data_IF_850088201084
#
_entry.id   IF_850088201084
#
_cell.length_a   1.000
_cell.length_b   1.000
_cell.length_c   1.000
_cell.angle_alpha   90.00
_cell.angle_beta   90.00
_cell.angle_gamma   90.00
#
_symmetry.space_group_name_H-M   'P 1'
#
loop_
_entity.id
_entity.type
_entity.pdbx_description
1 polymer ?
#
# COMPACT_ATOMS: atom_id res chain seq x y z
N UNK A 1 15.07 36.81 -22.10
CA UNK A 1 13.68 36.49 -21.45
C UNK A 1 14.70 35.01 -20.73
N UNK A 2 14.33 35.46 -19.38
CA UNK A 2 14.38 34.56 -18.47
C UNK A 2 13.66 33.34 -18.63
N UNK A 3 13.99 31.85 -18.95
CA UNK A 3 13.32 31.08 -18.74
C UNK A 3 12.85 30.84 -17.31
N UNK A 4 11.62 31.14 -16.88
CA UNK A 4 11.15 30.38 -15.30
C UNK A 4 10.77 28.83 -15.98
N UNK A 5 11.85 28.11 -15.44
CA UNK A 5 11.62 26.45 -15.25
C UNK A 5 11.16 26.73 -13.84
N UNK A 6 9.96 26.50 -13.49
CA UNK A 6 9.36 26.17 -12.50
C UNK A 6 9.60 25.15 -12.18
N UNK A 7 10.37 24.59 -10.58
CA UNK A 7 10.81 24.02 -10.40
C UNK A 7 9.62 22.65 -9.49
N UNK A 8 9.70 21.58 -10.31
CA UNK A 8 8.36 20.51 -10.46
C UNK A 8 8.14 20.58 -8.83
N UNK A 9 6.68 20.81 -8.36
CA UNK A 9 6.32 20.35 -6.97
C UNK A 9 6.34 19.15 -6.41
N UNK A 10 7.22 19.22 -5.44
CA UNK A 10 7.42 18.01 -4.94
C UNK A 10 6.34 17.72 -4.45
N UNK A 11 5.36 16.16 -4.95
CA UNK A 11 4.35 15.34 -4.45
C UNK A 11 4.13 15.28 -3.22
N UNK A 12 2.83 15.87 -2.82
CA UNK A 12 1.99 16.33 -2.06
C UNK A 12 1.24 14.62 -1.28
N UNK A 13 2.04 14.18 -0.09
CA UNK A 13 1.61 12.56 0.26
C UNK A 13 1.07 12.82 1.63
N UNK A 14 -0.37 12.42 1.07
CA UNK A 14 -1.45 12.12 2.01
C UNK A 14 -1.14 11.34 2.98
N UNK A 15 -1.08 11.36 4.22
CA UNK A 15 -0.75 10.43 5.72
C UNK A 15 -2.06 10.11 6.29
N UNK A 16 -2.94 8.99 6.69
CA UNK A 16 -3.60 8.90 7.78
C UNK A 16 -3.14 8.70 8.58
N UNK A 17 -4.02 9.06 10.21
CA UNK A 17 -3.04 9.00 11.52
C UNK A 17 -3.19 7.35 11.78
N UNK A 18 -3.53 6.59 11.17
CA UNK A 18 -4.44 4.85 11.53
C UNK A 18 -4.50 5.42 13.30
N UNK A 19 -5.15 3.82 13.90
CA UNK A 19 -4.98 3.99 15.32
C UNK A 19 -3.94 4.04 16.08
N UNK A 20 -4.28 5.56 16.66
CA UNK A 20 -3.17 6.47 17.33
C UNK A 20 -3.34 5.56 18.60
N UNK A 21 -3.53 4.86 19.59
CA UNK A 21 -3.04 3.19 20.61
C UNK A 21 -2.53 2.69 20.16
N UNK A 22 -2.50 2.71 19.14
CA UNK A 22 -1.53 1.59 18.72
C UNK A 22 -0.13 1.97 18.07
N UNK A 23 1.05 1.39 16.66
CA UNK A 23 2.65 1.78 16.89
C UNK A 23 2.10 3.07 15.34
N UNK A 24 0.81 3.21 15.10
CA UNK A 24 0.68 4.19 13.90
C UNK A 24 1.59 5.68 14.32
N UNK A 25 1.65 6.32 15.05
CA UNK A 25 2.14 7.20 15.54
C UNK A 25 4.25 7.30 15.51
N UNK A 26 4.26 5.88 16.07
CA UNK A 26 5.64 5.34 16.71
C UNK A 26 5.83 5.78 15.22
N UNK A 27 5.67 5.07 14.26
CA UNK A 27 6.41 4.73 12.79
C UNK A 27 6.15 5.87 12.19
N UNK A 28 5.21 6.50 11.90
CA UNK A 28 5.33 7.77 11.39
C UNK A 28 6.32 8.86 11.76
N UNK A 29 6.37 8.77 12.95
CA UNK A 29 7.51 9.68 13.94
C UNK A 29 8.35 9.18 13.48
N UNK A 30 9.17 8.16 13.44
CA UNK A 30 10.22 7.56 12.70
C UNK A 30 10.88 7.14 11.98
N UNK A 31 9.49 7.06 10.76
CA UNK A 31 9.87 7.06 9.13
C UNK A 31 10.56 8.47 8.89
N UNK A 32 9.42 9.72 9.56
CA UNK A 32 9.99 11.05 8.95
C UNK A 32 11.05 11.67 10.11
N UNK A 33 11.83 10.86 10.63
CA UNK A 33 12.80 11.20 11.41
C UNK A 33 14.15 11.76 10.85
N UNK A 34 14.26 11.18 9.54
CA UNK A 34 15.18 11.42 8.75
C UNK A 34 15.16 13.12 7.65
N UNK A 35 15.38 14.29 7.86
CA UNK A 35 14.75 15.16 7.06
C UNK A 35 15.57 15.10 6.01
N UNK A 36 15.77 14.03 4.88
CA UNK A 36 16.16 13.79 3.48
C UNK A 36 14.87 13.39 2.82
N UNK A 37 14.15 13.09 3.63
CA UNK A 37 12.30 12.75 3.25
C UNK A 37 11.55 13.89 2.69
N UNK A 38 12.23 15.01 3.46
CA UNK A 38 11.75 16.44 2.96
C UNK A 38 11.96 16.30 2.24
N UNK A 39 13.15 16.08 1.08
CA UNK A 39 13.76 16.88 -0.12
C UNK A 39 12.42 15.89 -1.33
N UNK A 40 12.48 14.98 -1.54
CA UNK A 40 11.58 14.41 -2.11
C UNK A 40 10.11 14.35 -2.26
N UNK A 41 9.52 14.74 -1.55
CA UNK A 41 8.09 15.04 -0.54
C UNK A 41 7.59 15.70 0.04
N UNK A 42 6.32 16.36 -0.10
CA UNK A 42 5.53 17.06 1.23
C UNK A 42 4.65 16.20 2.04
N UNK A 43 4.98 15.76 2.94
CA UNK A 43 4.25 15.26 3.53
C UNK A 43 3.04 15.48 4.27
N UNK A 44 1.77 14.98 4.46
CA UNK A 44 0.51 15.87 5.40
C UNK A 44 -0.44 14.84 5.77
N UNK A 45 -0.22 14.83 7.08
CA UNK A 45 -0.90 13.85 8.20
C UNK A 45 -2.25 14.28 8.51
N UNK A 46 -3.19 13.78 8.08
CA UNK A 46 -4.57 13.85 8.73
C UNK A 46 -5.06 13.95 9.98
N UNK A 47 -4.22 14.37 11.07
CA UNK A 47 -3.95 13.48 12.21
C UNK A 47 -4.80 14.48 13.53
N UNK A 48 -3.77 14.51 14.62
CA UNK A 48 -3.66 15.03 15.91
C UNK A 48 -2.51 15.35 15.95
N UNK A 49 -2.32 17.04 16.26
CA UNK A 49 -0.99 17.35 16.63
C UNK A 49 -0.52 17.64 17.93
N UNK A 50 -2.03 17.32 18.86
CA UNK A 50 -1.39 16.81 20.27
C UNK A 50 -1.11 15.51 20.29
N UNK A 51 -1.67 14.29 19.44
CA UNK A 51 -0.79 12.63 19.43
C UNK A 51 -0.04 13.08 19.39
N UNK A 52 0.65 13.32 18.07
CA UNK A 52 1.88 13.60 17.24
C UNK A 52 3.14 14.28 18.24
N UNK A 53 2.83 15.12 19.24
CA UNK A 53 3.71 15.94 20.29
C UNK A 53 3.80 15.33 21.01
N UNK A 54 2.39 13.96 22.11
CA UNK A 54 2.50 13.21 22.83
C UNK A 54 3.88 12.29 22.63
N UNK A 55 3.68 11.35 21.82
CA UNK A 55 4.30 10.58 21.24
C UNK A 55 5.62 10.50 20.82
N UNK A 56 5.83 12.01 19.94
CA UNK A 56 7.35 12.80 20.24
C UNK A 56 7.57 12.65 21.04
N UNK A 57 7.19 13.72 22.27
CA UNK A 57 8.20 13.58 23.57
C UNK A 57 8.40 12.78 24.37
N UNK A 58 7.34 11.12 24.30
CA UNK A 58 7.34 10.27 24.46
C UNK A 58 8.46 9.53 24.60
N UNK A 59 9.05 9.44 23.32
CA UNK A 59 9.94 8.64 22.42
C UNK A 59 11.40 9.32 22.69
N UNK A 60 11.56 10.60 23.32
CA UNK A 60 12.79 11.62 23.04
C UNK A 60 13.02 12.10 22.13
N UNK A 61 12.07 12.38 20.71
CA UNK A 61 12.34 12.51 19.65
C UNK A 61 12.19 13.84 19.34
N UNK A 62 13.56 14.70 18.79
CA UNK A 62 13.75 15.94 18.11
C UNK A 62 13.16 16.51 16.52
N UNK A 63 13.31 15.33 16.33
CA UNK A 63 12.59 15.58 15.17
C UNK A 63 11.41 14.32 14.28
N UNK A 64 10.31 14.71 13.23
CA UNK A 64 10.24 15.59 12.48
C UNK A 64 9.71 17.32 13.27
N UNK A 65 9.93 18.26 13.02
CA UNK A 65 9.08 18.85 13.55
C UNK A 65 7.87 19.97 12.58
N UNK A 66 6.92 20.00 12.61
CA UNK A 66 5.60 20.15 11.56
C UNK A 66 5.29 21.45 11.97
N UNK A 67 4.46 21.94 11.07
CA UNK A 67 3.69 23.40 10.28
C UNK A 67 2.08 22.63 10.89
N UNK A 68 1.00 23.37 11.24
CA UNK A 68 -0.24 23.21 10.99
C UNK A 68 -0.67 23.90 9.78
N UNK A 69 -1.86 23.26 9.53
CA UNK A 69 -2.20 24.10 8.50
C UNK A 69 -3.76 23.64 8.50
N UNK A 70 -4.80 23.75 7.46
CA UNK A 70 -6.10 23.36 7.73
C UNK A 70 -6.32 23.04 6.41
N UNK A 71 -5.41 23.47 5.58
CA UNK A 71 -5.64 23.02 3.97
C UNK A 71 -4.34 22.52 3.29
N UNK A 72 -4.41 20.94 3.10
CA UNK A 72 -3.11 20.64 2.52
C UNK A 72 -2.62 21.24 0.83
N UNK A 73 -3.31 22.20 0.38
CA UNK A 73 -3.09 23.15 -0.65
C UNK A 73 -1.66 23.89 -0.15
N UNK A 74 -1.80 24.32 1.11
CA UNK A 74 -1.16 25.58 1.79
C UNK A 74 -0.01 24.70 2.80
N UNK A 75 0.07 23.43 2.44
CA UNK A 75 1.00 22.44 3.13
C UNK A 75 2.60 23.37 2.97
N UNK A 76 3.51 22.91 3.96
CA UNK A 76 4.68 24.01 3.61
C UNK A 76 5.52 23.14 2.95
N UNK A 77 6.00 23.09 1.82
CA UNK A 77 7.76 22.15 1.46
C UNK A 77 8.43 22.06 2.08
N UNK A 78 9.03 20.77 2.09
CA UNK A 78 10.18 20.48 2.12
C UNK A 78 9.81 20.48 4.04
N UNK A 79 8.58 20.26 4.99
CA UNK A 79 8.26 20.05 6.47
C UNK A 79 7.30 19.25 6.21
N UNK A 80 6.98 18.35 7.43
CA UNK A 80 5.99 17.71 7.94
C UNK A 80 4.72 18.37 7.97
N UNK A 81 3.47 18.38 8.03
CA UNK A 81 2.32 19.23 7.79
C UNK A 81 1.44 18.31 8.67
N UNK A 82 0.45 19.32 9.41
CA UNK A 82 -0.79 18.41 9.96
C UNK A 82 -1.86 18.82 10.08
N UNK A 83 -3.04 18.37 9.28
CA UNK A 83 -3.95 18.76 9.83
C UNK A 83 -4.92 18.32 10.54
N UNK A 84 -5.13 18.87 11.80
CA UNK A 84 -5.98 18.21 12.63
C UNK A 84 -7.53 18.19 12.46
N UNK A 85 -7.54 16.56 12.56
CA UNK A 85 -9.22 16.24 12.00
C UNK A 85 -10.35 16.86 12.79
N UNK A 86 -9.69 17.27 14.47
CA UNK A 86 -10.73 17.57 15.38
C UNK A 86 -9.63 18.17 16.23
N UNK A 87 -10.67 19.31 16.63
CA UNK A 87 -9.83 20.51 17.62
C UNK A 87 -9.81 19.89 19.23
N UNK A 88 -11.01 18.60 19.60
CA UNK A 88 -10.96 18.22 20.82
C UNK A 88 -9.64 17.67 21.67
N UNK A 89 -9.64 17.64 22.98
CA UNK A 89 -8.66 16.79 23.27
C UNK A 89 -9.00 15.20 23.60
N UNK A 90 -8.35 14.74 23.13
CA UNK A 90 -8.54 13.26 22.90
C UNK A 90 -7.37 12.43 23.83
N UNK A 91 -8.42 11.35 24.90
CA UNK A 91 -7.31 10.56 25.90
C UNK A 91 -6.74 9.67 24.69
N UNK A 92 -5.39 9.55 24.66
CA UNK A 92 -4.32 9.13 24.35
C UNK A 92 -4.28 7.51 25.48
N UNK A 93 -3.98 6.53 25.12
CA UNK A 93 -4.31 5.31 25.78
C UNK A 93 -3.81 3.64 25.15
N UNK A 94 -2.31 4.49 25.13
CA UNK A 94 -1.32 2.83 24.61
C UNK A 94 -1.76 1.72 24.59
N UNK A 95 -1.30 0.66 24.02
CA UNK A 95 -1.69 -0.73 24.14
C UNK A 95 -3.28 -1.26 24.24
N UNK A 96 -4.25 0.09 23.94
CA UNK A 96 -5.64 -0.28 24.23
C UNK A 96 -6.72 0.02 23.37
N UNK A 97 -6.88 -0.78 22.66
CA UNK A 97 -8.09 -0.72 21.48
C UNK A 97 -9.43 0.33 21.70
N UNK A 98 -9.63 1.25 21.24
CA UNK A 98 -10.88 2.00 22.09
C UNK A 98 -11.84 2.60 20.88
N UNK A 99 -13.26 3.04 20.95
CA UNK A 99 -13.59 3.22 19.92
C UNK A 99 -13.59 4.50 19.65
N UNK A 100 -13.23 5.37 20.34
CA UNK A 100 -12.44 6.78 19.97
C UNK A 100 -11.55 6.81 19.15
N UNK A 101 -10.15 5.49 19.61
CA UNK A 101 -9.21 5.40 18.48
C UNK A 101 -9.43 4.85 16.91
N UNK A 102 -11.08 4.23 16.48
CA UNK A 102 -11.31 3.61 15.97
C UNK A 102 -12.07 5.08 15.18
N UNK A 103 -12.63 5.37 15.42
CA UNK A 103 -13.65 6.87 15.15
C UNK A 103 -12.59 8.01 14.52
N UNK A 104 -11.66 8.44 15.85
CA UNK A 104 -10.68 9.14 14.69
C UNK A 104 -9.94 8.83 13.57
N UNK A 105 -9.64 7.58 13.27
CA UNK A 105 -9.24 6.81 12.04
C UNK A 105 -9.87 6.67 10.91
N UNK A 106 -11.32 5.76 10.70
CA UNK A 106 -12.79 6.53 10.04
C UNK A 106 -12.37 7.79 9.66
N UNK A 107 -12.12 9.03 10.49
CA UNK A 107 -12.19 10.75 10.17
C UNK A 107 -11.25 11.26 9.62
N UNK A 108 -9.81 10.32 10.18
CA UNK A 108 -8.62 10.74 8.93
C UNK A 108 -8.90 10.25 7.65
N UNK A 109 -9.10 8.85 7.57
CA UNK A 109 -9.30 8.10 6.43
C UNK A 109 -10.19 9.30 5.22
N UNK A 110 -11.11 9.81 5.76
CA UNK A 110 -12.49 10.16 4.89
C UNK A 110 -11.63 11.38 4.85
N UNK A 111 -11.36 12.56 5.57
CA UNK A 111 -10.46 13.79 5.11
C UNK A 111 -9.69 13.15 4.02
N UNK A 112 -8.75 11.91 4.29
CA UNK A 112 -7.64 11.85 3.24
C UNK A 112 -8.12 12.07 1.98
N UNK A 113 -8.93 10.86 2.26
CA UNK A 113 -9.50 10.15 0.73
C UNK A 113 -10.23 11.56 -0.14
N UNK A 114 -11.15 12.21 0.68
CA UNK A 114 -11.57 13.21 0.25
C UNK A 114 -10.39 14.52 -0.90
N UNK A 115 -9.72 14.28 0.01
CA UNK A 115 -8.33 15.60 -0.33
C UNK A 115 -7.84 14.70 -1.93
N UNK A 116 -7.69 13.50 -1.60
CA UNK A 116 -7.35 12.07 -2.82
C UNK A 116 -7.58 12.23 -3.86
N UNK A 117 -9.51 12.20 -3.86
CA UNK A 117 -10.11 12.30 -4.39
C UNK A 117 -10.28 13.40 -5.64
N UNK A 118 -10.43 14.68 -4.36
CA UNK A 118 -10.33 15.82 -5.27
C UNK A 118 -9.11 16.49 -6.16
N UNK A 119 -8.06 15.86 -5.83
CA UNK A 119 -6.39 15.84 -6.53
C UNK A 119 -5.92 17.57 -6.05
N UNK A 120 -5.92 16.87 -4.36
CA UNK A 120 -5.57 18.58 -3.00
C UNK A 120 -4.23 17.72 -2.71
N UNK A 121 -4.25 16.10 -2.96
CA UNK A 121 -2.93 15.62 -2.53
C UNK A 121 -2.57 13.99 -3.81
N UNK A 122 -1.42 13.76 -4.09
CA UNK A 122 -1.22 13.18 -4.96
C UNK A 122 -1.31 11.59 -4.69
N UNK A 123 -0.82 11.30 -3.48
CA UNK A 123 -1.23 10.34 -3.24
C UNK A 123 -1.66 10.18 -1.53
N UNK A 124 -2.02 8.72 -0.95
CA UNK A 124 -2.42 8.76 0.49
C UNK A 124 -1.73 7.28 0.75
N UNK A 125 -1.24 7.77 2.21
CA UNK A 125 -0.40 6.62 2.54
C UNK A 125 -0.98 6.07 3.75
N UNK A 126 -2.10 5.24 4.06
CA UNK A 126 -2.62 4.29 5.26
C UNK A 126 -1.73 4.05 6.06
N UNK A 127 -2.19 4.55 7.44
CA UNK A 127 -1.25 3.98 8.85
C UNK A 127 -1.67 2.87 8.86
N UNK A 128 -1.15 1.99 10.39
CA UNK A 128 -1.76 0.67 10.68
C UNK A 128 -3.21 1.01 11.70
N UNK A 129 -4.19 0.23 11.08
CA UNK A 129 -5.32 0.13 12.08
C UNK A 129 -6.17 -1.22 12.44
N UNK A 130 -6.55 -1.41 13.06
CA UNK A 130 -7.37 -2.49 13.73
C UNK A 130 -8.18 -3.31 12.22
N UNK A 131 -8.04 -3.99 12.31
CA UNK A 131 -8.86 -5.27 11.11
C UNK A 131 -9.98 -4.59 10.82
N UNK A 132 -11.15 -4.38 11.66
CA UNK A 132 -12.13 -3.62 11.62
C UNK A 132 -12.33 -2.55 10.82
N UNK A 133 -11.56 -1.44 11.43
CA UNK A 133 -11.59 0.05 10.58
C UNK A 133 -10.59 -0.20 9.23
N UNK A 134 -9.40 -0.80 9.26
CA UNK A 134 -8.94 -1.20 8.12
C UNK A 134 -10.02 -1.90 6.77
N UNK A 135 -10.75 -2.74 6.99
CA UNK A 135 -11.61 -2.85 5.88
C UNK A 135 -12.86 -1.67 5.87
N UNK A 136 -13.33 -1.02 6.68
CA UNK A 136 -13.98 -0.17 6.59
C UNK A 136 -13.88 1.31 5.76
N UNK A 137 -12.15 1.31 6.29
CA UNK A 137 -11.22 1.86 5.55
C UNK A 137 -10.67 1.86 3.65
N UNK A 138 -11.28 0.34 3.22
CA UNK A 138 -10.27 -0.09 2.08
C UNK A 138 -11.73 0.20 1.32
N UNK A 139 -12.98 0.19 1.91
CA UNK A 139 -14.09 -0.04 1.30
C UNK A 139 -14.86 1.05 1.15
N UNK A 140 -14.41 2.36 1.78
CA UNK A 140 -15.09 3.53 1.83
C UNK A 140 -13.75 4.39 0.94
N UNK A 141 -12.96 3.99 0.71
CA UNK A 141 -11.29 4.17 -0.62
C UNK A 141 -12.27 3.63 -1.66
N UNK A 142 -12.85 2.41 -1.73
CA UNK A 142 -13.48 2.05 -3.41
C UNK A 142 -14.72 2.94 -3.13
N UNK A 143 -15.16 3.11 -2.55
CA UNK A 143 -16.85 3.55 -2.50
C UNK A 143 -16.57 5.01 -3.93
N UNK A 144 -14.93 5.66 -3.64
CA UNK A 144 -15.06 6.67 -4.99
C UNK A 144 -14.73 6.24 -6.17
N UNK A 145 -14.36 4.73 -6.52
CA UNK A 145 -13.84 4.33 -7.42
C UNK A 145 -14.63 3.08 -7.87
N UNK A 146 -15.98 3.30 -8.09
CA UNK A 146 -17.18 2.10 -8.33
C UNK A 146 -16.55 0.82 -9.47
N UNK A 147 -16.18 1.63 -10.33
CA UNK A 147 -15.88 1.16 -11.51
C UNK A 147 -14.57 0.54 -11.76
N UNK A 148 -13.76 0.70 -10.76
CA UNK A 148 -12.62 0.18 -10.55
C UNK A 148 -12.29 -1.68 -9.53
N UNK A 149 -11.61 -2.26 -10.58
CA UNK A 149 -11.48 -3.54 -9.71
C UNK A 149 -10.41 -4.04 -9.68
N UNK A 150 -9.51 -2.80 -8.28
CA UNK A 150 -8.75 -2.72 -7.87
C UNK A 150 -8.04 -4.21 -7.45
N UNK A 151 -6.09 -4.34 -7.67
CA UNK A 151 -5.44 -5.10 -7.19
C UNK A 151 -4.40 -5.06 -6.51
N UNK A 152 -4.03 -5.74 -5.36
CA UNK A 152 -3.54 -5.63 -4.49
C UNK A 152 -2.34 -5.97 -4.50
N UNK A 153 -0.88 -4.96 -5.06
CA UNK A 153 0.25 -5.49 -5.18
C UNK A 153 0.68 -5.62 -3.95
N UNK A 154 1.98 -6.00 -3.40
CA UNK A 154 2.67 -6.09 -2.77
C UNK A 154 3.96 -6.45 -3.33
N UNK A 155 5.29 -5.13 -2.36
CA UNK A 155 6.36 -4.49 -2.77
C UNK A 155 7.17 -4.96 -2.33
N UNK A 156 8.67 -5.16 -2.33
CA UNK A 156 9.17 -5.34 -1.61
C UNK A 156 10.73 -5.37 -2.63
N UNK A 157 10.93 -3.92 -2.86
CA UNK A 157 12.36 -3.98 -4.24
C UNK A 157 11.74 -4.51 -5.49
N UNK A 158 12.54 -5.08 -5.82
CA UNK A 158 12.32 -6.08 -7.23
C UNK A 158 10.48 -7.44 -7.30
N UNK A 159 10.67 -7.46 -5.92
CA UNK A 159 9.70 -8.40 -5.67
C UNK A 159 8.29 -7.91 -5.43
N UNK A 160 7.56 -8.19 -6.25
CA UNK A 160 6.26 -7.92 -6.93
C UNK A 160 5.07 -9.20 -6.83
N UNK A 161 4.29 -8.82 -5.84
CA UNK A 161 3.44 -10.33 -5.94
C UNK A 161 2.10 -9.52 -6.06
N UNK A 162 1.12 -10.03 -6.52
CA UNK A 162 -0.26 -9.61 -6.85
C UNK A 162 -1.33 -10.67 -6.42
N UNK A 163 -2.02 -10.26 -5.88
CA UNK A 163 -2.74 -11.00 -5.00
C UNK A 163 -4.83 -11.04 -5.54
N UNK A 164 -4.75 -11.83 -6.28
CA UNK A 164 -5.80 -12.21 -7.54
C UNK A 164 -7.39 -11.95 -6.43
N UNK A 165 -7.74 -12.79 -5.56
CA UNK A 165 -8.40 -12.83 -4.54
C UNK A 165 -8.25 -11.82 -3.46
N UNK A 166 -7.66 -11.08 -2.91
CA UNK A 166 -7.02 -10.41 -2.14
C UNK A 166 -7.19 -11.31 -0.66
N UNK A 167 -7.46 -10.17 0.61
CA UNK A 167 -8.10 -10.77 1.67
C UNK A 167 -9.08 -11.27 1.83
N UNK A 168 -9.31 -13.05 1.31
CA UNK A 168 -10.57 -12.95 1.68
C UNK A 168 -10.73 -15.06 1.99
N UNK A 169 -11.53 -15.49 2.56
CA UNK A 169 -11.40 -17.16 2.59
C UNK A 169 -11.16 -17.56 1.71
N UNK A 170 -10.34 -18.57 1.92
CA UNK A 170 -9.59 -19.71 1.24
C UNK A 170 -10.74 -20.37 0.36
N UNK A 171 -12.20 -20.62 0.73
CA UNK A 171 -13.60 -20.92 0.15
C UNK A 171 -14.23 -20.01 -1.27
N UNK A 172 -14.04 -18.57 -0.52
CA UNK A 172 -14.70 -17.91 -1.49
C UNK A 172 -13.77 -17.16 -2.40
N UNK A 173 -12.15 -17.29 -2.20
CA UNK A 173 -10.94 -17.39 -3.08
C UNK A 173 -11.07 -18.50 -4.31
N UNK A 174 -11.57 -19.27 -3.54
CA UNK A 174 -11.98 -20.48 -5.17
C UNK A 174 -12.79 -20.62 -5.65
N UNK A 175 -14.13 -20.08 -4.96
CA UNK A 175 -15.44 -19.38 -5.97
C UNK A 175 -15.09 -18.16 -6.76
N UNK A 176 -14.63 -17.56 -6.21
CA UNK A 176 -13.58 -16.49 -7.33
C UNK A 176 -13.18 -16.66 -8.58
N UNK A 177 -12.31 -17.71 -8.69
CA UNK A 177 -11.69 -17.79 -9.67
C UNK A 177 -12.13 -18.21 -10.48
N UNK A 178 -12.45 -17.70 -11.50
CA UNK A 178 -12.63 -17.87 -12.95
C UNK A 178 -12.04 -17.39 -14.08
N UNK A 179 -11.98 -18.05 -15.36
CA UNK A 179 -11.00 -17.83 -16.37
C UNK A 179 -11.02 -16.15 -16.80
N UNK A 180 -12.30 -15.76 -16.95
CA UNK A 180 -12.12 -14.16 -16.96
C UNK A 180 -11.59 -13.33 -15.90
N UNK A 181 -12.00 -13.16 -14.65
CA UNK A 181 -11.73 -13.00 -13.76
C UNK A 181 -10.27 -13.16 -13.47
N UNK A 182 -9.58 -14.16 -13.66
CA UNK A 182 -8.34 -14.05 -13.86
C UNK A 182 -7.51 -13.26 -15.17
N UNK A 183 -7.81 -13.42 -16.38
CA UNK A 183 -7.34 -12.65 -17.43
C UNK A 183 -7.42 -11.47 -17.23
N UNK A 184 -8.42 -10.64 -16.09
CA UNK A 184 -8.71 -9.01 -15.92
C UNK A 184 -8.04 -8.84 -15.11
N UNK A 185 -7.64 -9.60 -14.37
CA UNK A 185 -6.24 -9.61 -12.92
C UNK A 185 -5.25 -9.59 -13.33
N UNK A 186 -4.62 -10.12 -14.36
CA UNK A 186 -3.55 -10.37 -15.25
C UNK A 186 -3.38 -9.17 -15.85
N UNK A 187 -4.37 -8.41 -16.86
CA UNK A 187 -4.34 -7.33 -17.37
C UNK A 187 -4.17 -6.47 -16.54
N UNK A 188 -4.92 -6.09 -15.76
CA UNK A 188 -5.06 -4.40 -14.54
C UNK A 188 -2.91 -4.87 -13.89
N UNK A 189 -2.82 -6.14 -13.55
CA UNK A 189 -1.36 -6.11 -13.11
C UNK A 189 -0.04 -5.60 -14.44
N UNK A 190 -0.58 -6.55 -15.49
CA UNK A 190 0.52 -5.68 -16.66
C UNK A 190 0.73 -4.40 -17.09
N UNK A 191 -0.51 -3.89 -16.82
CA UNK A 191 -1.26 -2.58 -17.39
C UNK A 191 -0.32 -1.32 -15.86
N UNK A 192 -0.40 -2.11 -14.78
CA UNK A 192 0.32 -1.68 -13.66
C UNK A 192 1.66 -2.00 -13.45
N UNK A 193 2.24 -2.36 -14.15
CA UNK A 193 4.03 -3.08 -14.11
C UNK A 193 4.36 -1.59 -15.40
N UNK A 194 3.41 -1.31 -16.58
CA UNK A 194 3.63 -0.53 -17.43
C UNK A 194 3.71 0.89 -16.48
N UNK A 195 2.94 1.54 -16.30
CA UNK A 195 2.38 2.78 -15.75
C UNK A 195 3.29 2.60 -14.39
N UNK A 196 2.99 2.08 -13.29
CA UNK A 196 3.85 2.34 -11.87
C UNK A 196 5.35 2.30 -11.98
N UNK A 197 5.56 1.54 -12.69
CA UNK A 197 7.04 0.62 -12.63
C UNK A 197 8.17 0.81 -13.86
N UNK A 198 7.25 1.02 -14.82
CA UNK A 198 8.36 1.58 -16.23
C UNK A 198 8.30 0.46 -16.69
N UNK A 199 8.00 -0.56 -16.69
CA UNK A 199 8.39 -1.41 -17.05
C UNK A 199 7.67 -1.99 -18.35
N UNK A 200 8.17 -1.86 -19.69
CA UNK A 200 7.51 -1.81 -20.92
C UNK A 200 6.80 -3.32 -21.71
N UNK A 201 7.45 -4.07 -20.99
CA UNK A 201 7.19 -5.47 -21.58
C UNK A 201 7.41 -6.73 -20.27
N UNK A 202 6.34 -6.27 -19.56
CA UNK A 202 6.36 -6.96 -17.86
C UNK A 202 6.26 -8.39 -18.30
N UNK A 203 6.91 -9.21 -17.85
CA UNK A 203 6.93 -10.82 -17.50
C UNK A 203 6.01 -11.04 -16.70
N UNK A 204 5.07 -11.87 -16.82
CA UNK A 204 4.23 -11.94 -15.23
C UNK A 204 4.22 -13.51 -14.86
N UNK A 205 4.74 -14.27 -13.94
CA UNK A 205 4.33 -15.51 -13.42
C UNK A 205 2.75 -15.52 -12.74
N UNK A 206 2.27 -16.55 -13.00
CA UNK A 206 0.93 -17.16 -12.23
C UNK A 206 0.99 -18.50 -11.30
N UNK A 207 0.84 -18.53 -10.23
CA UNK A 207 0.67 -19.39 -9.20
C UNK A 207 -0.46 -20.65 -9.64
N UNK A 208 -0.33 -21.75 -9.25
CA UNK A 208 -1.31 -22.68 -9.45
C UNK A 208 -2.03 -22.40 -8.28
N UNK A 209 -3.50 -23.43 -8.23
CA UNK A 209 -3.99 -23.32 -7.19
C UNK A 209 -3.78 -24.79 -6.48
N UNK A 210 -3.42 -25.77 -7.29
CA UNK A 210 -2.89 -26.98 -6.56
C UNK A 210 -1.44 -27.64 -6.31
N UNK A 211 -0.88 -28.23 -5.41
CA UNK A 211 0.30 -28.86 -5.15
C UNK A 211 0.72 -29.27 -6.66
N UNK A 212 2.04 -29.10 -6.93
CA UNK A 212 2.38 -29.83 -8.21
C UNK A 212 1.62 -29.07 -9.70
N UNK A 213 1.56 -28.25 -9.81
CA UNK A 213 0.64 -26.91 -10.83
C UNK A 213 2.20 -27.06 -11.95
N UNK A 214 1.52 -27.30 -12.59
CA UNK A 214 2.27 -26.71 -14.30
C UNK A 214 3.64 -28.14 -14.49
N UNK A 215 3.11 -29.04 -14.01
CA UNK A 215 3.26 -30.77 -13.60
C UNK A 215 2.40 -31.75 -13.74
N UNK A 216 1.32 -31.99 -13.45
CA UNK A 216 0.32 -32.43 -13.11
C UNK A 216 -0.73 -31.37 -13.08
N UNK A 217 -1.58 -31.20 -14.11
CA UNK A 217 -2.82 -30.21 -14.13
C UNK A 217 -3.63 -31.30 -13.40
N UNK A 218 -4.46 -30.44 -12.35
CA UNK A 218 -5.13 -31.48 -11.47
C UNK A 218 -6.24 -30.52 -11.13
N UNK A 219 -7.86 -30.94 -11.21
CA UNK A 219 -9.25 -29.87 -10.84
C UNK A 219 -8.98 -28.68 -11.48
N UNK A 220 -8.91 -27.65 -10.42
CA UNK A 220 -9.27 -26.10 -11.15
C UNK A 220 -8.13 -25.85 -11.46
N UNK A 221 -6.70 -25.91 -11.64
CA UNK A 221 -5.87 -25.34 -12.33
C UNK A 221 -6.08 -25.29 -14.05
N UNK A 222 -7.00 -26.24 -14.48
CA UNK A 222 -7.03 -26.32 -15.89
C UNK A 222 -8.29 -24.61 -16.22
N UNK A 223 -8.42 -24.05 -15.00
CA UNK A 223 -8.99 -23.41 -15.33
C UNK A 223 -7.74 -22.02 -15.37
N UNK A 224 -6.55 -22.20 -14.37
CA UNK A 224 -5.21 -20.99 -15.05
C UNK A 224 -4.95 -21.08 -15.94
N UNK A 225 -4.56 -22.56 -16.39
CA UNK A 225 -4.12 -22.76 -17.56
C UNK A 225 -5.07 -22.14 -19.07
N UNK A 226 -5.99 -21.87 -18.86
CA UNK A 226 -6.97 -21.54 -19.96
C UNK A 226 -6.93 -20.33 -19.10
N UNK A 227 -6.72 -19.19 -18.77
CA UNK A 227 -6.56 -18.01 -18.48
C UNK A 227 -5.45 -17.30 -19.13
N UNK A 228 -4.01 -18.01 -18.50
CA UNK A 228 -2.81 -18.15 -19.17
C UNK A 228 -3.13 -18.21 -20.51
N UNK A 229 -3.32 -18.95 -21.09
CA UNK A 229 -3.36 -18.78 -22.73
C UNK A 229 -4.26 -17.85 -22.93
N UNK A 230 -5.50 -17.56 -22.63
CA UNK A 230 -6.51 -16.74 -22.90
C UNK A 230 -5.50 -15.50 -22.91
N UNK A 231 -4.40 -14.74 -21.74
CA UNK A 231 -3.94 -14.06 -21.58
C UNK A 231 -2.64 -13.21 -22.43
N UNK A 232 -2.20 -14.31 -22.90
CA UNK A 232 -0.90 -14.70 -23.80
C UNK A 232 -1.74 -14.30 -25.15
N UNK A 233 -2.83 -14.90 -25.75
CA UNK A 233 -3.60 -14.75 -27.05
C UNK A 233 -3.89 -12.84 -26.70
N UNK A 234 -3.97 -12.42 -25.81
CA UNK A 234 -3.86 -10.83 -25.68
C UNK A 234 -2.89 -10.12 -26.28
N UNK A 235 -1.93 -10.66 -26.25
CA UNK A 235 -0.14 -10.21 -26.72
C UNK A 235 0.41 -9.90 -24.81
N UNK A 236 -0.44 -10.55 -23.45
CA UNK A 236 0.62 -10.26 -22.25
C UNK A 236 1.90 -11.50 -22.16
N UNK A 237 2.65 -10.93 -21.76
CA UNK A 237 3.75 -12.09 -21.37
C UNK A 237 3.55 -12.64 -20.12
N UNK A 238 2.92 -13.78 -19.78
CA UNK A 238 1.71 -14.20 -18.42
C UNK A 238 2.56 -15.74 -18.77
N UNK A 239 3.16 -16.44 -17.02
CA UNK A 239 3.65 -17.96 -17.50
C UNK A 239 3.11 -18.67 -16.44
N UNK A 240 3.43 -19.82 -16.60
CA UNK A 240 2.42 -20.46 -15.67
C UNK A 240 1.42 -21.63 -15.93
N UNK A 241 1.10 -22.34 -15.01
CA UNK A 241 0.59 -22.19 -13.29
C UNK A 241 1.96 -22.91 -12.98
N UNK A 242 2.52 -22.00 -12.05
CA UNK A 242 3.47 -22.55 -11.18
C UNK A 242 3.92 -23.05 -9.87
N UNK A 243 4.04 -23.95 -9.43
CA UNK A 243 3.62 -24.41 -7.78
C UNK A 243 4.82 -23.46 -7.24
N UNK A 244 4.30 -22.71 -5.55
CA UNK A 244 4.94 -21.83 -4.97
C UNK A 244 6.40 -22.23 -4.87
N UNK A 245 6.87 -23.39 -4.51
CA UNK A 245 8.16 -24.45 -4.21
C UNK A 245 8.78 -24.22 -5.90
N UNK A 246 8.18 -24.18 -6.93
CA UNK A 246 8.93 -23.86 -8.12
C UNK A 246 9.59 -22.28 -8.44
N UNK A 247 8.55 -21.49 -7.88
CA UNK A 247 8.70 -20.02 -7.91
C UNK A 247 9.93 -19.37 -6.68
N UNK A 248 9.64 -19.73 -5.59
CA UNK A 248 10.45 -19.31 -4.53
C UNK A 248 11.62 -19.90 -3.95
N UNK A 249 11.38 -21.64 -4.01
CA UNK A 249 12.37 -22.23 -3.31
C UNK A 249 13.83 -22.31 -4.27
N UNK A 250 13.14 -22.53 -5.64
CA UNK A 250 14.49 -22.29 -6.77
C UNK A 250 14.66 -20.55 -7.39
N UNK A 251 14.21 -19.71 -6.52
CA UNK A 251 14.64 -18.35 -6.88
C UNK A 251 14.46 -17.78 -8.35
N UNK A 252 13.10 -18.46 -8.89
CA UNK A 252 12.16 -18.54 -10.55
C UNK A 252 11.93 -17.09 -10.38
N UNK A 253 11.16 -16.67 -9.43
CA UNK A 253 10.77 -15.32 -9.08
C UNK A 253 11.48 -14.14 -9.63
N UNK A 254 12.77 -14.23 -9.43
CA UNK A 254 13.45 -13.62 -9.64
C UNK A 254 13.64 -13.17 -11.82
N UNK A 255 13.48 -13.79 -12.51
CA UNK A 255 12.83 -14.25 -13.91
C UNK A 255 11.98 -13.87 -14.10
N UNK A 256 10.85 -13.32 -13.39
CA UNK A 256 9.50 -12.16 -14.13
C UNK A 256 9.72 -11.00 -13.01
N UNK A 257 9.15 -9.92 -13.54
CA UNK A 257 8.67 -8.79 -13.27
C UNK A 257 7.41 -8.59 -11.72
N UNK A 258 6.40 -9.85 -12.26
CA UNK A 258 5.43 -9.82 -10.71
C UNK A 258 4.98 -11.21 -10.56
N UNK A 259 4.64 -11.81 -9.67
CA UNK A 259 3.53 -12.95 -9.60
C UNK A 259 2.85 -12.77 -9.53
N UNK A 260 1.81 -13.20 -10.03
CA UNK A 260 0.24 -13.62 -9.65
C UNK A 260 -0.05 -14.60 -8.88
N UNK A 261 -0.29 -14.82 -7.34
CA UNK A 261 -0.82 -15.44 -6.25
C UNK A 261 -2.55 -15.35 -6.17
N UNK A 262 -3.04 -17.03 -6.32
CA UNK A 262 -4.04 -16.95 -6.71
C UNK A 262 -5.27 -16.88 -5.25
N UNK A 263 -4.11 -16.61 -3.91
CA UNK A 263 -5.23 -16.15 -2.77
C UNK A 263 -3.99 -15.91 -1.61
N UNK A 264 -4.76 -15.47 -0.72
CA UNK A 264 -3.90 -14.37 0.07
C UNK A 264 -2.27 -15.24 1.05
N UNK A 265 -2.59 -16.57 1.49
CA UNK A 265 -1.24 -16.83 2.18
C UNK A 265 -0.23 -17.31 0.94
N UNK A 266 -0.61 -17.66 0.09
CA UNK A 266 0.29 -18.07 -1.19
C UNK A 266 0.93 -16.92 -1.30
N UNK A 267 0.55 -15.65 -1.79
CA UNK A 267 2.06 -14.38 -2.09
C UNK A 267 1.87 -14.09 -0.87
N UNK A 268 1.47 -13.66 0.28
CA UNK A 268 2.01 -12.95 1.56
C UNK A 268 2.69 -13.27 2.54
N UNK A 269 2.63 -15.02 2.09
CA UNK A 269 3.73 -15.98 3.21
C UNK A 269 5.17 -15.45 2.53
N UNK A 270 5.86 -15.64 1.36
CA UNK A 270 6.69 -15.54 0.33
C UNK A 270 7.32 -14.14 0.58
N UNK A 271 6.39 -13.27 0.61
CA UNK A 271 6.83 -12.23 0.91
C UNK A 271 7.97 -11.80 2.17
N UNK A 272 6.90 -11.67 3.14
CA UNK A 272 7.39 -11.34 4.43
C UNK A 272 8.39 -12.95 4.87
N UNK A 273 8.65 -14.10 4.50
CA UNK A 273 9.28 -14.68 4.44
C UNK A 273 10.73 -14.20 3.85
N UNK A 274 10.90 -13.98 2.77
CA UNK A 274 12.15 -12.92 2.16
C UNK A 274 12.19 -11.64 2.12
N UNK A 275 11.66 -10.70 2.71
CA UNK A 275 11.51 -9.37 2.76
C UNK A 275 11.63 -9.07 4.68
N UNK A 276 13.06 -9.29 5.23
CA UNK A 276 13.15 -9.03 6.46
C UNK A 276 13.42 -7.67 6.48
N UNK A 277 13.57 -6.71 5.97
CA UNK A 277 14.15 -5.30 5.77
C UNK A 277 12.90 -4.55 5.36
N UNK A 278 11.56 -5.21 6.10
CA UNK A 278 10.02 -4.54 5.32
C UNK A 278 9.65 -4.41 4.02
N UNK A 279 8.36 -4.42 4.12
CA UNK A 279 7.46 -4.30 2.50
C UNK A 279 6.09 -3.67 2.80
N UNK A 280 5.60 -3.38 1.73
CA UNK A 280 4.69 -2.26 1.49
C UNK A 280 3.69 -2.77 0.47
N UNK A 281 2.27 -2.13 0.45
CA UNK A 281 1.57 -2.55 -0.95
C UNK A 281 0.86 -1.36 -1.28
N UNK A 282 0.54 -1.44 -2.40
CA UNK A 282 -0.89 -0.25 -2.65
C UNK A 282 -1.68 -1.13 -3.72
N UNK A 283 -2.45 -0.32 -4.22
CA UNK A 283 -3.96 -0.79 -5.22
C UNK A 283 -3.96 -0.74 -6.62
N UNK A 284 -2.99 -1.26 -7.20
CA UNK A 284 -2.92 -1.21 -8.43
C UNK A 284 -4.66 -1.02 -9.30
N UNK A 285 -4.38 -0.45 -10.49
CA UNK A 285 -5.89 -0.12 -11.17
C UNK A 285 -7.05 0.43 -11.05
N UNK A 286 -6.51 2.03 -9.68
CA UNK A 286 -7.31 2.48 -9.36
C UNK A 286 -6.65 3.88 -10.12
N UNK A 287 -7.13 5.12 -10.00
CA UNK A 287 -6.61 6.37 -10.77
C UNK A 287 -6.05 7.45 -10.28
N UNK A 288 -5.62 6.79 -8.52
CA UNK A 288 -5.35 7.28 -7.57
C UNK A 288 -4.30 6.75 -6.91
N UNK A 289 -3.39 6.96 -6.32
CA UNK A 289 -2.16 5.97 -5.37
C UNK A 289 -2.52 5.78 -4.25
N UNK A 290 -2.43 4.54 -3.75
CA UNK A 290 -2.94 4.71 -2.30
C UNK A 290 -2.48 3.32 -2.19
N UNK A 291 -1.32 3.55 -0.99
CA UNK A 291 0.03 2.48 -0.61
C UNK A 291 -0.50 2.36 1.08
N UNK A 292 0.19 1.24 1.39
CA UNK A 292 0.03 1.23 2.73
C UNK A 292 1.16 -0.35 3.22
N UNK A 293 1.51 -0.37 4.62
CA UNK A 293 2.35 -1.29 5.28
C UNK A 293 1.66 -2.69 5.27
N UNK A 294 1.63 -4.01 5.39
CA UNK A 294 0.98 -4.91 5.31
C UNK A 294 1.37 -5.46 6.77
N UNK A 295 0.61 -4.51 7.97
CA UNK A 295 0.70 -5.00 9.06
C UNK A 295 -0.30 -4.02 10.27
N UNK A 296 -0.94 -4.84 11.01
CA UNK A 296 -1.79 -4.13 12.11
C UNK A 296 -1.37 -3.16 12.82
N UNK A 297 -2.03 -2.39 14.09
CA UNK A 297 -1.54 -1.65 15.17
C UNK A 297 -0.68 -2.16 16.39
N UNK A 298 -0.23 -3.81 16.51
CA UNK A 298 0.81 -4.23 17.04
C UNK A 298 0.33 -3.45 18.73
N UNK A 299 -0.51 -3.52 19.11
CA UNK A 299 -0.58 -2.89 20.49
C UNK A 299 -0.21 -3.33 21.68
N UNK A 300 0.84 -4.87 21.56
CA UNK A 300 1.60 -5.66 22.36
C UNK A 300 2.90 -4.93 22.67
N UNK A 301 2.88 -3.86 21.43
CA UNK A 301 4.32 -3.65 21.46
C UNK A 301 4.53 -1.56 21.60
N UNK A 302 2.64 -1.15 21.36
CA UNK A 302 2.50 0.10 21.34
C UNK A 302 2.96 0.90 22.49
N UNK A 303 4.12 1.90 22.12
CA UNK A 303 4.60 2.97 23.52
C UNK A 303 5.78 1.91 23.93
N UNK A 304 6.55 1.05 23.48
CA UNK A 304 7.46 0.75 23.61
C UNK A 304 8.82 1.14 23.36
N UNK A 305 8.52 1.85 22.21
CA UNK A 305 9.78 2.11 21.08
C UNK A 305 10.23 1.37 20.21
N UNK A 306 9.36 0.40 20.08
CA UNK A 306 9.63 -0.92 19.33
C UNK A 306 9.52 -0.88 17.89
N UNK A 307 8.81 -0.33 17.75
CA UNK A 307 8.11 -0.59 16.68
C UNK A 307 9.04 -0.02 15.37
N UNK A 308 9.28 -0.60 14.09
CA UNK A 308 9.93 -0.71 12.84
C UNK A 308 9.53 0.36 12.00
N UNK A 309 9.92 1.09 11.31
CA UNK A 309 9.07 1.90 10.51
C UNK A 309 9.47 1.99 8.84
N UNK A 310 10.32 0.39 9.02
CA UNK A 310 10.69 0.16 7.66
C UNK A 310 9.41 -0.07 6.53
N UNK A 311 8.18 -0.83 6.67
CA UNK A 311 7.11 -1.33 5.75
C UNK A 311 6.39 0.03 5.41
N UNK A 312 6.76 1.31 6.57
CA UNK A 312 5.95 2.51 6.45
C UNK A 312 6.42 3.30 5.56
N UNK A 313 7.75 3.71 5.75
CA UNK A 313 8.45 4.06 4.61
C UNK A 313 8.79 3.84 3.61
N UNK A 314 8.52 2.21 3.40
CA UNK A 314 8.74 1.52 1.92
C UNK A 314 6.94 2.08 1.54
N UNK A 315 6.19 1.87 1.87
CA UNK A 315 4.48 2.41 1.26
C UNK A 315 5.08 4.30 1.27
N UNK A 316 5.38 4.58 2.04
CA UNK A 316 5.53 6.46 1.37
C UNK A 316 6.87 6.65 0.11
N UNK A 317 7.85 6.04 0.09
CA UNK A 317 8.40 5.82 -1.12
C UNK A 317 8.23 5.26 -2.06
N UNK A 318 7.16 4.17 -2.01
CA UNK A 318 6.57 3.51 -3.02
C UNK A 318 5.02 4.55 -3.99
N UNK A 319 4.77 5.27 -2.85
CA UNK A 319 3.65 5.77 -3.57
C UNK A 319 4.46 6.85 -4.66
N UNK A 320 4.91 7.73 -3.54
CA UNK A 320 6.10 8.83 -4.06
C UNK A 320 6.53 8.53 -5.42
N UNK A 321 7.46 7.10 -5.79
CA UNK A 321 7.31 6.73 -7.17
C UNK A 321 6.79 6.91 -7.99
N UNK A 322 5.80 6.10 -7.45
CA UNK A 322 4.41 5.65 -8.40
C UNK A 322 3.74 6.69 -9.07
N UNK A 323 3.64 8.34 -8.33
CA UNK A 323 3.40 9.40 -8.53
C UNK A 323 4.11 9.97 -9.31
N UNK A 324 5.53 10.12 -9.18
CA UNK A 324 6.77 10.87 -9.85
C UNK A 324 6.66 10.23 -11.38
N UNK A 325 6.36 8.98 -11.75
CA UNK A 325 6.19 8.10 -12.48
C UNK A 325 4.83 8.25 -13.54
N UNK A 326 4.16 8.68 -13.01
CA UNK A 326 2.71 8.94 -13.69
C UNK A 326 2.57 10.15 -14.11
N UNK A 327 3.26 11.27 -13.31
CA UNK A 327 3.85 12.97 -13.67
C UNK A 327 4.45 12.46 -14.82
N UNK A 328 5.42 11.75 -15.47
CA UNK A 328 6.30 11.99 -16.56
C UNK A 328 5.52 10.91 -17.79
N UNK A 329 4.41 10.72 -17.59
CA UNK A 329 4.11 9.80 -18.93
C UNK A 329 2.76 11.06 -19.38
#
# INVERSE_FOLDING_TARGET
MQDNATTPQLPRIGLSQGDFNGIAYEIILKAFSDARMFETLTPVLYGQSKAFSYYKKNFGMESPNYSLTRDARQAADKKFNIINIVENELKIEPSVPSEISAEMSVLSMKKATDDLYNGIIDALVVAPDNPVVAKSNRDFLLSFYKDADPLQVLVNGQMRIALATGDVPLSTAIEQIDIRYLVAKLTTLSDALKTDFGISSPKIAVMGLNPHSGSLPIGDDDKVVKAVGDAQRKGLFVFGPFSVSQLFVTGWWKKYDAVLALHYEQGVFPLKFLSLDGYAYYWAGLPVVCAAPLHGPAYDIANHNEAVPDSYRKAVFLATDIVNRRREQ
#
